data_IF_773626610412
#
_entry.id   IF_773626610412
#
_cell.length_a   1.000
_cell.length_b   1.000
_cell.length_c   1.000
_cell.angle_alpha   90.00
_cell.angle_beta   90.00
_cell.angle_gamma   90.00
#
_symmetry.space_group_name_H-M   'P 1'
#
loop_
_entity.id
_entity.type
_entity.pdbx_description
1 polymer ?
#
# COMPACT_ATOMS: atom_id res chain seq x y z
N UNK A 1 -25.91 31.14 -1.72
CA UNK A 1 -26.52 30.17 -1.12
C UNK A 1 -25.13 28.57 -1.42
N UNK A 2 -24.73 28.44 -0.20
CA UNK A 2 -23.51 27.57 -0.10
C UNK A 2 -23.97 26.21 0.77
N UNK A 3 -24.25 25.62 -0.11
CA UNK A 3 -24.63 24.24 0.54
C UNK A 3 -23.30 23.28 0.96
N UNK A 4 -23.20 23.73 2.07
CA UNK A 4 -21.94 23.00 3.03
C UNK A 4 -22.64 21.24 3.19
N UNK A 5 -22.28 20.12 2.04
CA UNK A 5 -21.99 18.90 2.32
C UNK A 5 -21.37 18.67 3.77
N UNK A 6 -22.27 18.92 4.94
CA UNK A 6 -21.56 18.58 6.03
C UNK A 6 -21.69 16.39 5.62
N UNK A 7 -20.23 16.07 5.89
CA UNK A 7 -20.83 14.41 6.31
C UNK A 7 -21.33 14.07 7.30
N UNK A 8 -22.89 13.91 7.72
CA UNK A 8 -23.31 13.76 8.33
C UNK A 8 -22.57 12.65 9.17
N UNK A 9 -22.61 13.30 10.95
CA UNK A 9 -22.40 12.70 12.26
C UNK A 9 -23.72 11.56 12.35
N UNK A 10 -23.65 10.47 11.50
CA UNK A 10 -24.69 9.68 11.27
C UNK A 10 -24.63 8.15 12.31
N UNK A 11 -24.99 7.69 13.40
CA UNK A 11 -25.16 6.70 14.03
C UNK A 11 -24.76 5.80 13.59
N UNK A 12 -24.45 4.44 13.71
CA UNK A 12 -24.70 3.35 12.44
C UNK A 12 -26.03 3.04 12.30
N UNK A 13 -26.38 2.85 10.99
CA UNK A 13 -27.83 2.02 11.01
C UNK A 13 -27.81 0.76 11.82
N UNK A 14 -28.34 0.47 12.79
CA UNK A 14 -27.87 -1.40 13.45
C UNK A 14 -29.24 -2.19 13.14
N UNK A 15 -29.93 -2.06 11.90
CA UNK A 15 -30.69 -2.92 11.48
C UNK A 15 -29.91 -3.54 10.03
N UNK A 16 -29.36 -2.44 9.65
CA UNK A 16 -28.54 -2.70 7.99
C UNK A 16 -27.02 -3.64 9.07
N UNK A 17 -26.39 -3.05 9.90
CA UNK A 17 -25.57 -3.74 10.34
C UNK A 17 -25.53 -5.08 11.30
N UNK A 18 -27.09 -5.40 11.98
CA UNK A 18 -27.31 -6.21 12.34
C UNK A 18 -27.26 -7.38 11.22
N UNK A 19 -28.05 -7.44 10.39
CA UNK A 19 -28.20 -8.06 8.63
C UNK A 19 -26.93 -8.53 7.60
N UNK A 20 -26.22 -7.70 7.81
CA UNK A 20 -24.86 -7.59 7.40
C UNK A 20 -23.86 -8.51 8.48
N UNK A 21 -24.08 -8.23 9.48
CA UNK A 21 -22.99 -8.87 10.32
C UNK A 21 -23.63 -10.68 10.35
N UNK A 22 -25.28 -10.97 10.39
CA UNK A 22 -25.63 -12.33 10.34
C UNK A 22 -25.34 -13.07 8.89
N UNK A 23 -24.82 -12.23 7.94
CA UNK A 23 -24.76 -12.54 6.57
C UNK A 23 -23.10 -12.74 6.73
N UNK A 24 -22.34 -12.32 7.59
CA UNK A 24 -20.89 -12.68 7.02
C UNK A 24 -20.66 -14.14 7.79
N UNK A 25 -21.42 -13.98 9.02
CA UNK A 25 -20.93 -15.35 9.93
C UNK A 25 -21.59 -16.24 9.27
N UNK A 26 -22.78 -16.35 8.56
CA UNK A 26 -23.52 -17.89 7.50
C UNK A 26 -22.26 -17.83 6.66
N UNK A 27 -21.57 -16.78 5.65
CA UNK A 27 -21.01 -16.70 4.82
C UNK A 27 -19.12 -17.42 5.57
N UNK A 28 -19.23 -17.22 6.89
CA UNK A 28 -17.90 -17.71 7.20
C UNK A 28 -17.10 -19.28 6.60
N UNK A 29 -16.07 -19.15 5.72
CA UNK A 29 -15.09 -20.34 4.89
C UNK A 29 -15.71 -20.00 4.09
N UNK A 30 -16.33 -19.35 3.23
CA UNK A 30 -17.14 -19.52 1.78
C UNK A 30 -16.44 -18.18 1.31
N UNK A 31 -16.18 -18.23 -0.01
CA UNK A 31 -15.68 -16.70 -0.85
C UNK A 31 -17.11 -15.90 -0.72
N UNK A 32 -17.77 -16.01 -0.40
CA UNK A 32 -19.07 -14.84 0.25
C UNK A 32 -18.55 -13.83 0.99
N UNK A 33 -17.78 -14.57 1.92
CA UNK A 33 -17.70 -14.02 3.64
C UNK A 33 -16.96 -12.43 3.29
N UNK A 34 -16.19 -12.74 2.49
CA UNK A 34 -15.21 -10.71 2.09
C UNK A 34 -16.34 -9.75 1.26
N UNK A 35 -17.10 -10.30 0.77
CA UNK A 35 -17.78 -9.38 0.19
C UNK A 35 -19.37 -8.94 0.86
N UNK A 36 -19.24 -9.76 2.34
CA UNK A 36 -20.79 -9.73 3.47
C UNK A 36 -19.98 -8.90 4.33
N UNK A 37 -18.49 -8.82 4.68
CA UNK A 37 -17.21 -8.28 5.51
C UNK A 37 -17.45 -6.66 5.10
N UNK A 38 -16.93 -6.86 3.44
CA UNK A 38 -17.42 -5.06 2.93
C UNK A 38 -18.23 -4.52 3.34
N UNK A 39 -19.52 -4.93 3.30
CA UNK A 39 -20.78 -4.42 3.83
C UNK A 39 -21.00 -4.42 5.10
N UNK A 40 -20.16 -5.04 5.78
CA UNK A 40 -20.43 -4.54 7.45
C UNK A 40 -19.81 -3.11 7.14
N UNK A 41 -18.64 -3.18 7.21
CA UNK A 41 -17.99 -2.83 7.22
C UNK A 41 -18.23 -0.72 6.83
N UNK A 42 -18.93 -1.01 5.81
CA UNK A 42 -19.53 -0.10 5.36
C UNK A 42 -20.70 0.36 5.89
N UNK A 43 -21.41 -0.13 6.57
CA UNK A 43 -22.36 0.13 7.39
C UNK A 43 -21.81 0.60 8.57
N UNK A 44 -20.85 0.77 9.28
CA UNK A 44 -19.88 1.46 10.19
C UNK A 44 -19.92 2.69 9.93
N UNK A 45 -19.02 2.55 8.52
CA UNK A 45 -18.33 4.33 8.07
C UNK A 45 -18.80 4.12 6.69
N UNK A 46 -18.92 5.13 6.35
CA UNK A 46 -18.83 5.66 4.82
C UNK A 46 -17.41 5.56 4.28
N UNK A 47 -17.30 4.57 3.05
CA UNK A 47 -16.10 4.05 1.73
C UNK A 47 -17.03 4.51 0.69
N UNK A 48 -16.23 4.98 0.22
CA UNK A 48 -16.53 5.19 -1.28
C UNK A 48 -15.33 3.98 -2.21
N UNK A 49 -14.07 3.57 -1.63
CA UNK A 49 -13.17 2.60 -2.03
C UNK A 49 -13.05 1.70 -1.06
N UNK A 50 -13.22 0.10 -1.60
CA UNK A 50 -12.60 -0.88 -0.43
C UNK A 50 -11.72 -1.86 -1.50
N UNK A 51 -10.65 -1.97 -1.11
CA UNK A 51 -9.88 -3.34 -1.50
C UNK A 51 -9.11 -3.93 -0.45
N UNK A 52 -9.57 -5.34 -0.80
CA UNK A 52 -9.10 -6.36 -0.30
C UNK A 52 -8.37 -7.49 -1.04
N UNK A 53 -6.96 -7.11 -0.32
CA UNK A 53 -5.92 -8.07 -0.65
C UNK A 53 -5.60 -8.65 0.21
N UNK A 54 -4.22 -10.20 -0.18
CA UNK A 54 -3.72 -11.35 0.41
C UNK A 54 -2.58 -11.15 -0.02
N UNK A 55 -1.58 -10.56 1.10
CA UNK A 55 -0.28 -10.90 0.82
C UNK A 55 0.03 -12.12 1.10
N UNK A 56 1.37 -12.72 0.25
CA UNK A 56 1.95 -14.07 0.88
C UNK A 56 3.30 -13.88 0.03
N UNK A 57 4.28 -14.50 1.13
CA UNK A 57 5.72 -14.63 0.94
C UNK A 57 6.38 -14.94 -0.80
N UNK A 58 6.48 -14.44 -1.08
CA UNK A 58 7.49 -14.71 -2.68
C UNK A 58 6.44 -14.63 -3.91
N UNK A 59 5.10 -14.15 -3.82
CA UNK A 59 4.28 -13.82 -4.82
C UNK A 59 3.61 -12.29 -4.60
N UNK A 60 3.28 -11.93 -5.97
CA UNK A 60 2.15 -10.92 -5.94
C UNK A 60 1.19 -11.29 -5.16
N UNK A 61 0.67 -9.79 -4.53
CA UNK A 61 -0.54 -9.71 -3.85
C UNK A 61 -1.96 -10.71 -4.65
N UNK A 62 -2.89 -11.27 -4.14
CA UNK A 62 -4.26 -11.72 -4.82
C UNK A 62 -5.08 -10.99 -4.46
N UNK A 63 -5.68 -10.48 -5.52
CA UNK A 63 -6.88 -9.71 -5.13
C UNK A 63 -8.18 -10.70 -4.19
N UNK A 64 -8.35 -10.52 -3.50
CA UNK A 64 -9.75 -10.88 -2.77
C UNK A 64 -11.15 -10.14 -3.18
N UNK A 65 -11.08 -8.66 -3.25
CA UNK A 65 -11.95 -8.15 -3.57
C UNK A 65 -11.67 -6.74 -4.01
N UNK A 66 -12.65 -5.96 -5.03
CA UNK A 66 -12.19 -4.58 -5.31
C UNK A 66 -13.80 -4.00 -5.31
N UNK A 67 -13.75 -3.02 -4.87
CA UNK A 67 -14.87 -1.77 -4.90
C UNK A 67 -13.87 -0.44 -5.06
N UNK A 68 -13.51 -0.33 -6.44
CA UNK A 68 -12.71 1.03 -6.61
C UNK A 68 -13.54 1.79 -7.14
N UNK A 69 -13.35 3.22 -7.25
CA UNK A 69 -14.68 3.75 -7.89
C UNK A 69 -13.69 4.55 -8.74
N UNK A 70 -14.46 5.46 -9.94
CA UNK A 70 -13.51 6.01 -10.95
C UNK A 70 -12.67 5.87 -12.46
N UNK A 71 -13.06 6.11 -12.99
CA UNK A 71 -12.74 6.20 -14.59
C UNK A 71 -11.19 4.96 -14.63
N UNK A 72 -10.66 5.17 -13.67
CA UNK A 72 -9.45 4.46 -13.99
C UNK A 72 -9.07 3.33 -12.82
N UNK A 73 -10.25 2.62 -12.14
CA UNK A 73 -10.26 2.01 -11.60
C UNK A 73 -9.12 0.76 -11.71
N UNK A 74 -9.51 0.14 -12.69
CA UNK A 74 -9.16 -0.73 -13.38
C UNK A 74 -7.29 -0.83 -13.71
N UNK A 75 -7.24 0.24 -14.32
CA UNK A 75 -5.42 0.40 -14.35
C UNK A 75 -5.03 1.04 -13.12
N UNK A 76 -5.43 1.48 -11.99
CA UNK A 76 -4.76 1.82 -10.87
C UNK A 76 -5.03 0.30 -10.64
N UNK A 77 -6.01 -0.46 -10.86
CA UNK A 77 -5.68 -1.42 -9.62
C UNK A 77 -4.77 -2.56 -10.87
N UNK A 78 -4.66 -2.51 -11.62
CA UNK A 78 -3.64 -3.31 -12.98
C UNK A 78 -2.54 -2.65 -12.37
N UNK A 79 -1.83 -1.09 -11.89
CA UNK A 79 -0.88 -0.89 -11.61
C UNK A 79 -0.43 -1.42 -10.24
N UNK A 80 -0.94 -1.73 -9.29
CA UNK A 80 -0.93 -1.90 -8.04
C UNK A 80 -0.48 -3.37 -8.26
N UNK A 81 -1.42 -4.32 -8.36
CA UNK A 81 -0.84 -5.53 -8.54
C UNK A 81 0.49 -5.90 -8.97
N UNK A 82 0.71 -5.29 -10.21
CA UNK A 82 1.92 -5.86 -10.91
C UNK A 82 3.20 -5.02 -10.05
N UNK A 83 3.14 -4.21 -9.39
CA UNK A 83 4.66 -3.83 -8.66
C UNK A 83 4.53 -2.38 -7.47
N UNK A 84 3.24 -1.48 -8.02
CA UNK A 84 3.27 -0.58 -7.09
C UNK A 84 2.82 -0.96 -5.76
N UNK A 85 2.23 -1.70 -4.99
CA UNK A 85 2.12 -2.47 -4.05
C UNK A 85 3.35 -2.74 -3.29
N UNK A 86 4.62 -2.87 -3.49
CA UNK A 86 5.51 -2.70 -2.96
C UNK A 86 6.11 -1.33 -2.51
N UNK A 87 5.41 -0.35 -2.29
CA UNK A 87 6.02 0.64 -1.95
C UNK A 87 4.58 1.21 -1.37
N UNK A 88 3.92 1.10 -1.03
CA UNK A 88 2.41 0.93 -0.13
C UNK A 88 2.75 1.11 0.85
N UNK A 89 2.01 2.34 1.79
CA UNK A 89 2.35 1.89 3.37
C UNK A 89 2.26 0.85 4.34
N UNK A 90 1.26 0.69 3.73
CA UNK A 90 1.00 -0.82 4.42
C UNK A 90 1.22 -2.39 4.28
N UNK A 91 1.48 -2.17 2.75
CA UNK A 91 2.09 -3.78 2.45
C UNK A 91 3.67 -3.41 3.22
N UNK A 92 4.80 -2.10 3.30
CA UNK A 92 5.61 -1.82 3.90
C UNK A 92 5.52 -2.04 5.24
N UNK A 93 4.78 -1.64 6.23
CA UNK A 93 4.15 -1.83 7.45
C UNK A 93 4.45 -3.60 7.72
N UNK A 94 3.01 -4.13 6.74
CA UNK A 94 3.58 -5.47 7.28
C UNK A 94 4.79 -6.37 6.84
N UNK A 95 5.28 -5.63 5.74
CA UNK A 95 6.75 -6.69 5.29
C UNK A 95 7.81 -6.34 6.37
N UNK A 96 7.75 -5.14 7.47
CA UNK A 96 8.78 -4.44 8.31
C UNK A 96 8.38 -5.49 9.45
N UNK A 97 6.67 -6.31 9.58
CA UNK A 97 6.49 -6.60 10.90
C UNK A 97 6.04 -5.86 11.99
N UNK A 98 5.16 -5.07 11.46
CA UNK A 98 4.34 -4.02 12.29
C UNK A 98 3.25 -5.41 12.94
N UNK A 99 2.70 -4.95 13.84
CA UNK A 99 1.65 -5.49 15.10
C UNK A 99 0.29 -5.07 14.14
N UNK A 100 -0.29 -6.58 13.74
CA UNK A 100 -1.67 -6.53 13.90
C UNK A 100 -2.41 -5.16 14.44
N UNK A 101 -3.37 -4.70 12.94
CA UNK A 101 -3.93 -3.83 13.58
C UNK A 101 -5.24 -3.24 12.44
N UNK A 102 -5.56 -1.62 12.69
CA UNK A 102 -6.30 -0.89 12.10
C UNK A 102 -5.85 0.56 11.78
N UNK A 103 -5.07 0.94 10.78
CA UNK A 103 -4.32 2.35 10.78
C UNK A 103 -4.92 3.38 9.77
N UNK A 104 -4.35 4.57 9.69
CA UNK A 104 -4.84 5.44 9.49
C UNK A 104 -3.43 5.30 8.15
N UNK A 105 -3.85 5.62 7.04
CA UNK A 105 -2.23 5.75 6.21
C UNK A 105 -1.44 7.10 6.84
N UNK A 106 -1.72 8.04 7.11
CA UNK A 106 -0.95 8.71 7.60
C UNK A 106 0.16 8.19 8.80
N UNK A 107 -0.71 6.85 9.48
CA UNK A 107 0.52 6.58 10.79
C UNK A 107 1.43 5.56 10.13
N UNK A 108 1.43 5.08 9.22
CA UNK A 108 2.46 4.28 8.28
C UNK A 108 2.96 4.68 7.16
N UNK A 109 2.68 5.96 7.06
CA UNK A 109 3.03 6.78 5.29
C UNK A 109 4.20 7.40 5.75
N UNK A 110 5.70 7.69 5.17
CA UNK A 110 6.54 8.28 5.31
C UNK A 110 6.05 9.42 5.67
N UNK A 111 6.87 10.48 6.18
CA UNK A 111 6.72 12.29 6.34
C UNK A 111 6.79 12.74 5.26
N UNK A 112 7.24 11.99 4.18
CA UNK A 112 7.13 12.60 2.71
C UNK A 112 6.41 11.85 1.57
N UNK A 113 5.59 11.40 2.27
CA UNK A 113 4.62 10.56 1.67
C UNK A 113 3.83 11.18 0.16
N UNK A 114 3.46 12.77 0.40
CA UNK A 114 2.50 13.34 -0.59
C UNK A 114 3.64 14.24 -1.68
N UNK A 115 4.94 14.07 -1.00
CA UNK A 115 6.09 13.99 -2.36
C UNK A 115 6.58 13.34 -3.17
N UNK A 116 6.10 11.56 -2.21
CA UNK A 116 6.91 10.50 -3.07
C UNK A 116 6.43 10.17 -4.87
N UNK A 117 7.15 9.18 -5.51
CA UNK A 117 6.39 9.12 -6.85
C UNK A 117 5.58 8.11 -6.37
N UNK A 118 5.42 7.29 -5.15
CA UNK A 118 4.28 6.58 -5.56
C UNK A 118 3.16 6.99 -5.43
N UNK A 119 2.94 8.19 -4.48
CA UNK A 119 1.84 9.42 -3.98
C UNK A 119 1.43 9.53 -5.62
N UNK A 120 2.43 10.54 -6.35
CA UNK A 120 2.08 10.84 -7.47
C UNK A 120 1.42 9.80 -8.79
N UNK A 121 2.26 9.12 -8.81
CA UNK A 121 2.23 8.03 -9.70
C UNK A 121 0.93 7.11 -10.02
N UNK A 122 0.69 6.56 -8.15
CA UNK A 122 -0.49 5.92 -8.10
C UNK A 122 -1.47 6.15 -7.04
N UNK A 123 -0.90 6.48 -6.16
CA UNK A 123 -2.43 7.28 -5.01
C UNK A 123 -2.75 8.02 -5.68
N UNK A 124 -2.66 9.21 -5.88
CA UNK A 124 -3.45 10.68 -6.15
C UNK A 124 -4.24 9.85 -7.45
N UNK A 125 -3.76 9.22 -8.11
CA UNK A 125 -4.74 8.72 -9.49
C UNK A 125 -5.84 8.07 -8.90
N UNK A 126 -5.91 7.67 -8.15
CA UNK A 126 -6.94 6.46 -7.44
C UNK A 126 -8.14 7.96 -7.59
N UNK A 127 -8.05 8.97 -6.73
CA UNK A 127 -8.17 9.60 -5.95
C UNK A 127 -9.19 9.75 -4.48
N UNK A 128 -8.35 8.79 -3.72
CA UNK A 128 -8.66 8.47 -2.77
C UNK A 128 -8.15 9.65 -1.81
N UNK A 129 -8.40 10.62 -0.90
CA UNK A 129 -8.21 11.61 -0.33
C UNK A 129 -7.90 11.03 1.24
N UNK A 130 -8.48 9.76 2.00
CA UNK A 130 -8.01 9.60 3.13
C UNK A 130 -7.79 7.72 2.99
N UNK A 131 -7.30 7.28 4.12
CA UNK A 131 -7.64 5.74 3.72
C UNK A 131 -7.47 4.74 5.68
N UNK A 132 -8.41 4.46 5.64
CA UNK A 132 -8.21 3.34 6.57
C UNK A 132 -8.01 1.79 6.36
N UNK A 133 -6.95 0.99 6.86
CA UNK A 133 -6.63 -0.48 6.25
C UNK A 133 -6.31 -1.71 7.86
N UNK A 134 -7.09 -1.99 7.46
CA UNK A 134 -6.28 -3.55 8.58
C UNK A 134 -5.53 -4.18 8.06
N UNK A 135 -4.30 -4.29 8.36
CA UNK A 135 -3.39 -5.42 8.38
C UNK A 135 -4.05 -6.62 9.49
N UNK A 136 -4.27 -7.85 8.57
CA UNK A 136 -4.40 -9.04 9.68
C UNK A 136 -4.05 -10.19 9.60
N UNK A 137 -2.45 -10.55 9.76
CA UNK A 137 -1.89 -11.68 9.85
C UNK A 137 -2.52 -13.00 9.98
N UNK A 138 -2.68 -13.70 8.92
CA UNK A 138 -3.13 -15.15 9.16
C UNK A 138 -2.51 -16.22 9.31
N UNK A 139 -1.46 -16.04 9.79
CA UNK A 139 -0.33 -17.48 10.15
C UNK A 139 0.75 -17.69 8.86
N UNK A 140 2.05 -18.39 9.54
CA UNK A 140 2.22 -18.67 7.87
C UNK A 140 2.85 -17.92 7.21
N UNK A 141 2.93 -16.17 7.60
CA UNK A 141 3.80 -15.39 6.73
C UNK A 141 2.69 -14.71 5.77
N UNK A 142 1.56 -15.31 6.00
CA UNK A 142 0.27 -14.11 4.74
C UNK A 142 -0.19 -13.02 5.66
N UNK A 143 -0.78 -12.25 5.18
CA UNK A 143 -1.66 -11.12 5.70
C UNK A 143 -2.60 -10.47 5.06
N UNK A 144 -3.87 -10.04 5.34
CA UNK A 144 -5.01 -9.66 4.42
C UNK A 144 -4.58 -8.45 4.79
N UNK A 145 -4.28 -7.56 3.60
CA UNK A 145 -4.97 -5.99 3.92
C UNK A 145 -6.37 -5.37 3.18
N UNK A 146 -6.88 -5.25 4.23
CA UNK A 146 -8.50 -4.31 3.99
C UNK A 146 -8.55 -3.07 4.07
N UNK A 147 -8.39 -2.10 3.12
CA UNK A 147 -8.28 -1.14 2.65
C UNK A 147 -10.09 -0.40 2.39
N UNK A 148 -10.07 0.77 3.19
CA UNK A 148 -10.64 2.01 3.09
C UNK A 148 -10.71 3.13 2.56
N UNK A 149 -11.53 3.67 1.53
CA UNK A 149 -11.23 4.82 1.11
C UNK A 149 -11.98 5.52 1.19
N UNK A 150 -12.08 7.06 1.20
CA UNK A 150 -12.95 8.30 1.11
C UNK A 150 -12.74 9.09 -0.08
N UNK A 151 -13.65 9.99 -0.93
CA UNK A 151 -12.68 10.26 -2.07
C UNK A 151 -13.55 12.02 -1.90
N UNK A 152 -12.85 13.21 -2.48
CA UNK A 152 -13.19 14.51 -2.65
C UNK A 152 -12.31 14.97 -1.44
N UNK A 153 -11.62 16.19 -2.42
CA UNK A 153 -10.57 16.88 -1.53
C UNK A 153 -10.18 17.39 -0.16
N UNK A 154 -11.64 17.25 0.58
CA UNK A 154 -11.97 17.60 1.77
C UNK A 154 -12.49 16.16 3.19
N UNK A 155 -12.45 15.10 1.87
CA UNK A 155 -12.90 14.14 2.94
C UNK A 155 -11.90 13.35 3.58
N UNK A 156 -12.37 13.05 5.24
CA UNK A 156 -11.38 12.46 5.98
C UNK A 156 -12.21 11.38 6.56
N UNK A 157 -11.62 9.87 7.12
CA UNK A 157 -12.08 9.72 8.52
C UNK A 157 -12.29 10.45 9.51
N UNK A 158 -13.11 10.76 10.17
CA UNK A 158 -13.67 11.25 11.73
C UNK A 158 -12.50 10.35 12.89
N UNK A 159 -12.42 10.91 13.93
CA UNK A 159 -11.51 9.88 14.57
C UNK A 159 -12.40 8.76 15.61
N UNK A 160 -13.71 9.41 15.78
CA UNK A 160 -14.59 8.44 16.09
C UNK A 160 -14.61 7.07 14.86
N UNK A 161 -14.75 7.97 13.71
CA UNK A 161 -15.02 6.11 12.49
C UNK A 161 -13.69 5.45 12.52
N UNK A 162 -12.39 5.63 13.01
CA UNK A 162 -11.26 5.17 13.16
C UNK A 162 -11.45 4.36 14.27
N UNK A 163 -12.29 5.04 15.37
CA UNK A 163 -12.27 4.66 16.92
C UNK A 163 -13.19 3.14 16.59
N UNK A 164 -14.07 3.33 15.89
CA UNK A 164 -15.23 2.46 15.75
C UNK A 164 -14.65 1.37 14.81
N UNK A 165 -13.82 1.19 13.50
CA UNK A 165 -12.98 0.07 13.13
C UNK A 165 -12.23 -0.58 14.02
N UNK A 166 -11.65 0.34 14.69
CA UNK A 166 -10.92 -0.43 15.73
C UNK A 166 -11.32 -1.14 17.06
N UNK A 167 -12.74 -1.03 17.03
CA UNK A 167 -13.35 -1.77 18.12
C UNK A 167 -13.90 -2.82 17.16
N UNK A 168 -14.16 -2.79 16.08
CA UNK A 168 -14.66 -4.07 15.77
C UNK A 168 -13.54 -5.31 14.98
N UNK A 169 -12.21 -4.39 14.80
CA UNK A 169 -11.23 -5.51 14.86
C UNK A 169 -10.91 -6.65 15.16
N UNK A 170 -11.47 -7.00 16.16
CA UNK A 170 -11.26 -8.73 16.49
C UNK A 170 -12.53 -9.60 15.70
N UNK A 171 -13.26 -8.91 15.54
CA UNK A 171 -14.39 -9.59 14.32
C UNK A 171 -13.92 -9.81 12.94
N UNK A 172 -13.14 -8.73 12.38
CA UNK A 172 -12.58 -8.86 10.99
C UNK A 172 -11.50 -10.16 10.76
N UNK A 173 -10.82 -9.46 12.19
CA UNK A 173 -9.54 -10.72 12.30
C UNK A 173 -10.33 -11.89 12.23
N UNK A 174 -11.12 -12.26 13.25
CA UNK A 174 -11.73 -13.65 13.07
C UNK A 174 -12.09 -14.52 12.15
N UNK A 175 -12.91 -13.36 11.34
CA UNK A 175 -13.73 -13.85 9.88
C UNK A 175 -13.13 -13.94 9.26
N UNK A 176 -11.91 -13.43 8.90
CA UNK A 176 -10.79 -13.30 8.12
C UNK A 176 -9.43 -14.62 8.14
N UNK A 177 -9.39 -14.58 9.55
CA UNK A 177 -8.60 -15.94 9.52
C UNK A 177 -8.94 -17.42 9.31
N UNK A 178 -10.91 -17.47 9.33
CA UNK A 178 -11.50 -18.46 9.25
C UNK A 178 -11.69 -18.20 7.77
N UNK A 179 -11.34 -17.76 6.78
CA UNK A 179 -11.96 -17.35 5.78
C UNK A 179 -10.70 -17.84 4.54
N UNK A 180 -9.29 -17.82 5.27
CA UNK A 180 -8.51 -17.86 4.75
C UNK A 180 -7.47 -19.11 5.50
N UNK A 181 -7.52 -20.56 5.20
CA UNK A 181 -6.60 -20.91 5.06
C UNK A 181 -4.92 -21.08 4.67
N UNK A 182 -4.56 -20.95 5.74
CA UNK A 182 -3.26 -20.43 4.78
C UNK A 182 -2.06 -21.83 4.49
N UNK A 183 -1.60 -22.01 3.58
CA UNK A 183 -0.58 -23.06 3.32
C UNK A 183 0.70 -22.39 4.02
N UNK A 184 1.54 -23.48 4.74
CA UNK A 184 2.87 -22.99 5.88
C UNK A 184 3.71 -22.64 4.68
N UNK A 185 4.98 -21.73 4.80
CA UNK A 185 6.08 -21.13 3.88
C UNK A 185 6.26 -20.37 3.13
N UNK A 186 5.60 -18.96 3.22
CA UNK A 186 6.36 -18.32 1.92
C UNK A 186 6.55 -16.82 2.28
N UNK A 187 6.48 -16.31 3.53
CA UNK A 187 6.77 -14.71 3.78
C UNK A 187 8.37 -14.25 4.18
N UNK A 188 8.78 -15.28 4.63
CA UNK A 188 10.46 -15.29 4.42
C UNK A 188 10.93 -14.78 2.69
N UNK A 189 10.70 -14.79 1.90
CA UNK A 189 10.78 -14.87 0.38
C UNK A 189 10.54 -13.92 -0.13
N UNK A 190 9.47 -12.94 0.52
CA UNK A 190 8.97 -11.75 -0.25
C UNK A 190 9.38 -10.43 0.02
N UNK A 191 9.68 -9.92 1.91
CA UNK A 191 9.94 -9.18 2.20
C UNK A 191 12.09 -9.26 1.74
N UNK A 192 12.73 -10.55 1.62
CA UNK A 192 14.15 -11.01 0.83
C UNK A 192 13.83 -10.16 -0.34
N UNK A 193 12.84 -10.55 -1.06
CA UNK A 193 12.88 -10.43 -2.64
C UNK A 193 12.95 -8.37 -2.66
N UNK A 194 11.76 -7.81 -2.54
CA UNK A 194 12.03 -6.34 -2.52
C UNK A 194 13.08 -5.81 -1.70
N UNK A 195 13.30 -6.05 -0.82
CA UNK A 195 14.49 -5.81 0.32
C UNK A 195 15.66 -5.82 -0.54
N UNK A 196 15.69 -7.20 -1.33
CA UNK A 196 16.93 -7.77 -2.35
C UNK A 196 16.71 -6.70 -3.97
N UNK A 197 16.14 -6.55 -4.23
CA UNK A 197 15.41 -5.87 -5.68
C UNK A 197 15.76 -4.03 -5.25
N UNK A 198 15.48 -3.62 -3.89
CA UNK A 198 15.79 -2.32 -3.76
C UNK A 198 17.19 -2.09 -3.12
N UNK A 199 17.56 -3.13 -2.75
CA UNK A 199 19.22 -2.99 -2.45
C UNK A 199 20.05 -2.96 -3.17
N UNK A 200 19.62 -3.98 -4.69
CA UNK A 200 20.25 -4.14 -5.69
C UNK A 200 20.90 -3.13 -6.48
N UNK A 201 19.09 -2.29 -6.65
CA UNK A 201 18.78 -1.60 -7.81
C UNK A 201 20.05 -0.76 -8.31
N UNK A 202 20.49 -0.91 -9.59
CA UNK A 202 20.84 0.43 -9.78
C UNK A 202 23.00 -0.11 -9.35
N UNK A 203 22.81 -0.83 -8.56
CA UNK A 203 24.41 -1.09 -7.96
C UNK A 203 25.21 -1.54 -9.33
N UNK A 204 24.96 -1.80 -10.38
CA UNK A 204 25.88 -1.82 -11.37
C UNK A 204 26.34 -0.82 -12.57
N UNK A 205 25.62 0.23 -11.70
CA UNK A 205 25.50 1.60 -12.55
C UNK A 205 25.97 2.53 -12.18
N UNK A 206 25.56 2.41 -10.21
CA UNK A 206 25.83 3.69 -9.57
C UNK A 206 26.66 3.66 -8.93
N UNK A 207 27.52 4.38 -8.25
CA UNK A 207 28.06 4.63 -6.97
C UNK A 207 27.88 3.89 -5.64
N UNK A 208 27.72 3.09 -4.39
CA UNK A 208 27.20 3.41 -3.07
C UNK A 208 26.29 4.11 -2.45
N UNK A 209 27.04 5.23 -2.87
CA UNK A 209 26.02 6.98 -2.40
C UNK A 209 25.17 7.11 -3.12
N UNK A 210 25.35 7.04 -4.29
CA UNK A 210 24.38 7.18 -5.29
C UNK A 210 23.28 5.87 -4.85
N UNK A 211 23.11 4.83 -4.97
CA UNK A 211 22.34 3.72 -4.56
C UNK A 211 21.47 3.98 -3.42
N UNK A 212 22.56 4.46 -2.32
CA UNK A 212 21.83 4.88 -1.03
C UNK A 212 20.54 5.96 -0.93
N UNK A 213 21.00 7.18 -2.23
CA UNK A 213 20.05 8.43 -2.24
C UNK A 213 19.32 7.54 -2.91
N UNK A 214 19.18 6.95 -4.13
CA UNK A 214 18.00 6.52 -4.73
C UNK A 214 17.23 5.85 -4.30
N UNK A 215 17.76 4.76 -3.43
CA UNK A 215 17.13 4.03 -2.50
C UNK A 215 16.23 4.70 -1.51
N UNK A 216 16.58 5.28 -0.90
CA UNK A 216 15.89 6.70 0.12
C UNK A 216 15.06 7.43 -0.81
N UNK A 217 14.99 7.68 -1.75
CA UNK A 217 14.22 8.42 -2.77
C UNK A 217 12.98 7.64 -2.90
N UNK A 218 13.43 6.44 -3.59
CA UNK A 218 12.47 5.66 -3.81
C UNK A 218 11.33 4.94 -2.33
N UNK A 219 11.78 4.63 -1.47
CA UNK A 219 11.24 4.71 -0.24
C UNK A 219 10.42 5.96 -0.13
N UNK A 220 10.44 7.01 -0.52
CA UNK A 220 9.70 8.74 -0.33
C UNK A 220 10.24 9.43 0.76
N UNK A 221 11.41 9.22 0.96
CA UNK A 221 12.16 10.47 1.17
C UNK A 221 12.55 11.57 1.06
N UNK A 222 12.13 13.05 1.72
CA UNK A 222 12.63 13.85 1.17
C UNK A 222 13.93 13.97 1.44
N UNK A 223 14.56 15.29 0.21
CA UNK A 223 16.02 15.58 0.65
C UNK A 223 16.39 15.76 1.93
N UNK A 224 15.77 16.91 2.49
CA UNK A 224 16.13 16.99 3.78
C UNK A 224 16.31 15.65 4.91
N UNK A 225 15.00 14.72 4.90
CA UNK A 225 15.61 13.43 5.63
C UNK A 225 16.66 12.27 5.05
N UNK A 226 17.06 12.46 3.57
CA UNK A 226 17.77 11.96 2.99
C UNK A 226 19.54 12.05 3.79
N UNK A 227 19.48 13.97 3.74
CA UNK A 227 20.31 14.17 4.24
C UNK A 227 20.94 13.97 5.67
N UNK A 228 20.03 14.25 7.05
CA UNK A 228 19.87 13.36 7.70
C UNK A 228 20.21 12.28 8.20
N UNK A 229 19.82 11.24 7.36
CA UNK A 229 20.16 9.72 7.36
C UNK A 229 21.45 9.70 7.14
N UNK A 230 21.60 9.89 5.95
CA UNK A 230 23.24 9.83 5.61
C UNK A 230 24.11 10.86 6.09
N UNK A 231 23.92 11.63 6.89
CA UNK A 231 24.69 12.74 7.65
C UNK A 231 25.49 13.37 6.41
N UNK A 232 25.21 13.89 5.55
CA UNK A 232 25.79 14.78 4.57
C UNK A 232 24.94 16.22 4.21
N UNK A 233 24.94 16.85 3.45
CA UNK A 233 24.09 17.97 3.36
C UNK A 233 23.05 17.98 2.45
N UNK A 234 22.16 18.64 1.91
CA UNK A 234 20.83 18.61 1.82
C UNK A 234 21.66 18.90 -0.35
N UNK A 235 22.46 20.08 -0.47
CA UNK A 235 22.91 19.93 -1.40
C UNK A 235 23.93 18.98 -2.17
N UNK A 236 24.85 18.14 -1.11
CA UNK A 236 25.48 16.51 -1.67
C UNK A 236 24.33 15.45 -2.29
N UNK A 237 22.97 15.66 -1.61
CA UNK A 237 21.51 14.81 -1.83
C UNK A 237 21.49 15.19 -3.08
N UNK A 238 21.47 16.12 -3.45
CA UNK A 238 20.80 16.97 -5.04
C UNK A 238 22.23 16.47 -5.53
N UNK A 239 22.80 17.04 -5.85
CA UNK A 239 24.36 16.60 -6.48
C UNK A 239 24.61 14.83 -6.77
N UNK A 240 24.31 13.88 -5.88
CA UNK A 240 24.10 12.27 -6.17
C UNK A 240 22.92 12.16 -7.07
N UNK A 241 21.48 12.76 -6.46
CA UNK A 241 20.43 12.82 -7.36
C UNK A 241 20.52 12.81 -9.33
N UNK A 242 21.39 14.17 -9.43
CA UNK A 242 21.83 14.35 -10.45
C UNK A 242 22.26 13.45 -11.47
N UNK A 243 23.83 12.93 -10.41
CA UNK A 243 24.79 11.92 -11.10
C UNK A 243 23.69 10.86 -11.40
N UNK A 244 23.14 10.14 -10.22
CA UNK A 244 22.61 8.91 -10.85
C UNK A 244 21.60 9.27 -11.73
N UNK A 245 20.34 10.12 -11.95
CA UNK A 245 19.69 10.48 -12.73
C UNK A 245 20.38 10.54 -14.38
N UNK A 246 21.65 11.19 -14.19
CA UNK A 246 22.40 11.44 -15.84
C UNK A 246 22.84 9.52 -15.94
N UNK A 247 23.40 8.89 -15.06
CA UNK A 247 23.47 7.23 -14.89
C UNK A 247 22.59 6.31 -16.00
N UNK A 248 21.34 6.78 -14.72
CA UNK A 248 20.12 5.61 -15.43
C UNK A 248 19.37 6.54 -16.27
N UNK A 249 19.63 7.64 -17.02
CA UNK A 249 18.81 8.22 -18.20
C UNK A 249 17.67 8.84 -17.91
N UNK A 250 17.66 8.83 -17.05
CA UNK A 250 16.19 9.52 -16.44
C UNK A 250 16.35 10.71 -15.83
N UNK A 251 15.36 12.01 -16.23
CA UNK A 251 15.13 13.05 -15.83
C UNK A 251 14.53 13.58 -14.72
N UNK A 252 13.38 12.42 -14.63
CA UNK A 252 12.80 12.99 -13.36
C UNK A 252 12.72 11.69 -12.40
N UNK A 253 12.03 11.99 -11.32
CA UNK A 253 11.36 11.38 -9.81
C UNK A 253 10.80 10.46 -10.48
N UNK A 254 9.81 10.48 -11.57
CA UNK A 254 8.68 9.96 -12.04
C UNK A 254 9.48 9.29 -12.96
N UNK A 255 10.41 9.58 -13.74
CA UNK A 255 11.13 8.32 -14.61
C UNK A 255 11.80 7.17 -14.14
N UNK A 256 12.67 7.47 -12.79
CA UNK A 256 13.20 6.30 -11.71
C UNK A 256 12.45 5.37 -11.13
N UNK A 257 10.78 5.91 -10.93
CA UNK A 257 10.01 5.04 -10.18
C UNK A 257 9.45 4.49 -11.08
N UNK A 258 9.37 4.67 -12.89
CA UNK A 258 9.06 3.89 -13.56
C UNK A 258 10.03 3.14 -14.15
N UNK A 259 10.89 3.01 -14.48
CA UNK A 259 12.41 2.51 -14.28
C UNK A 259 12.28 1.28 -13.24
N UNK A 260 12.02 1.40 -11.94
CA UNK A 260 12.32 0.51 -10.87
C UNK A 260 11.04 -0.62 -11.02
N UNK A 261 9.88 0.50 -11.47
CA UNK A 261 8.59 -1.06 -11.40
C UNK A 261 8.86 -1.66 -12.43
N UNK A 262 8.90 -1.20 -13.84
CA UNK A 262 9.66 -2.24 -14.75
C UNK A 262 10.59 -3.53 -14.76
N UNK A 263 11.41 -2.47 -14.02
CA UNK A 263 12.88 -3.65 -13.52
C UNK A 263 12.02 -4.91 -12.21
N UNK A 264 11.59 -4.18 -11.59
CA UNK A 264 10.85 -5.45 -10.85
C UNK A 264 10.08 -6.52 -11.32
N UNK A 265 9.78 -5.79 -12.59
CA UNK A 265 8.67 -6.95 -13.50
C UNK A 265 9.75 -7.99 -13.82
N UNK A 266 11.21 -7.87 -13.87
CA UNK A 266 12.35 -8.80 -14.58
C UNK A 266 12.71 -9.48 -13.58
N UNK A 267 13.11 -9.06 -12.49
CA UNK A 267 13.90 -9.28 -11.46
C UNK A 267 13.54 -11.02 -11.16
N UNK A 268 14.89 -11.59 -11.06
CA UNK A 268 15.60 -12.81 -11.07
C UNK A 268 16.63 -12.91 -10.10
N UNK A 269 16.88 -12.06 -9.36
CA UNK A 269 17.90 -11.73 -8.27
C UNK A 269 19.46 -10.91 -9.00
N UNK A 270 19.78 -10.87 -8.28
CA UNK A 270 20.89 -9.35 -8.90
C UNK A 270 20.41 -8.54 -8.78
N UNK A 271 21.19 -7.46 -9.72
CA UNK A 271 20.84 -6.12 -10.29
C UNK A 271 19.04 -6.23 -10.73
N UNK A 272 18.26 -5.54 -10.57
CA UNK A 272 16.90 -5.62 -10.88
C UNK A 272 17.17 -5.05 -12.63
N UNK A 273 17.73 -3.63 -12.63
CA UNK A 273 18.06 -2.96 -13.77
C UNK A 273 18.66 -3.97 -14.78
N UNK A 274 19.82 -4.26 -14.87
CA UNK A 274 20.37 -5.13 -15.38
C UNK A 274 19.67 -6.21 -16.01
N UNK A 275 18.91 -7.34 -15.34
CA UNK A 275 17.82 -7.98 -16.11
C UNK A 275 16.63 -7.53 -17.06
N UNK A 276 16.37 -6.55 -16.56
CA UNK A 276 15.35 -5.07 -17.48
C UNK A 276 16.43 -4.95 -18.88
N UNK A 277 17.11 -4.48 -18.97
CA UNK A 277 18.17 -3.80 -20.17
C UNK A 277 18.60 -4.91 -20.73
N UNK A 278 18.91 -5.96 -20.19
CA UNK A 278 19.66 -7.60 -21.10
C UNK A 278 18.13 -7.72 -22.13
N UNK A 279 16.92 -7.46 -22.03
CA UNK A 279 15.44 -8.00 -23.01
C UNK A 279 15.29 -6.79 -23.85
N UNK A 280 15.98 -5.96 -23.96
CA UNK A 280 15.69 -5.27 -25.79
C UNK A 280 16.47 -5.56 -26.10
#
# INVERSE_FOLDING_TARGET
MTERSALKDSSPDFSALGSALAAAVRHAGTPALVQELVRVLRALVPADDVMVVLYRGGQGPELLHDLSAGPQSAQNLSTYLKGAYLLDPFYRAFADGMAPGCYRLQQLAPSAFRSSEYYRLHFARTGIADEIGYLVPLGSGACVHLSLGVRGAQARFAVAQHRLLQDFRPLVEELLRRHVAAPADSTRALTTQLDSALKFFGRDFLTEREVEVIQLLLRGHSTKSIAERLRISPETVKLHRKHSYAKLDVSSQAELFHLFIDALGSYRGGDPLTGYLNRG
#
